data_IF_192419663595
#
_entry.id   IF_192419663595
#
_cell.length_a   1.000
_cell.length_b   1.000
_cell.length_c   1.000
_cell.angle_alpha   90.00
_cell.angle_beta   90.00
_cell.angle_gamma   90.00
#
_symmetry.space_group_name_H-M   'P 1'
#
loop_
_entity.id
_entity.type
_entity.pdbx_description
1 polymer ?
#
# COMPACT_ATOMS: atom_id res chain seq x y z
N UNK A 1 6.87 -6.42 14.84
CA UNK A 1 5.99 -6.18 13.25
C UNK A 1 6.90 -5.40 12.35
N UNK A 2 7.43 -5.49 11.69
CA UNK A 2 8.01 -4.92 10.37
C UNK A 2 7.61 -4.05 9.80
N UNK A 3 7.70 -3.17 9.17
CA UNK A 3 7.28 -1.42 8.74
C UNK A 3 8.00 -1.63 6.96
N UNK A 4 7.38 -1.88 6.02
CA UNK A 4 7.98 -1.99 4.92
C UNK A 4 7.09 -0.60 4.00
N UNK A 5 8.16 0.19 3.10
CA UNK A 5 7.57 0.95 2.31
C UNK A 5 7.95 0.76 0.84
N UNK A 6 6.72 -0.19 -0.12
CA UNK A 6 6.66 -0.12 -1.10
C UNK A 6 6.98 0.78 -2.29
N UNK A 7 7.92 0.31 -3.27
CA UNK A 7 8.03 1.35 -4.57
C UNK A 7 7.00 1.21 -5.35
N UNK A 8 6.78 1.64 -6.38
CA UNK A 8 5.67 1.44 -7.41
C UNK A 8 6.00 0.23 -8.19
N UNK A 9 7.40 0.04 -8.31
CA UNK A 9 7.33 -1.49 -9.58
C UNK A 9 6.80 -2.60 -8.20
N UNK A 10 7.28 -2.68 -7.16
CA UNK A 10 6.63 -4.14 -6.46
C UNK A 10 4.80 -3.92 -6.65
N UNK A 11 4.54 -2.84 -6.28
CA UNK A 11 3.42 -2.20 -6.31
C UNK A 11 2.60 -2.93 -7.91
N UNK A 12 3.19 -2.71 -9.03
CA UNK A 12 2.39 -3.26 -10.15
C UNK A 12 3.38 -4.34 -10.27
N UNK A 13 4.55 -5.24 -9.71
CA UNK A 13 4.27 -6.43 -9.97
C UNK A 13 3.21 -7.53 -9.29
N UNK A 14 3.04 -6.96 -8.03
CA UNK A 14 2.02 -7.78 -7.72
C UNK A 14 0.38 -7.08 -8.39
N UNK A 15 0.05 -6.41 -8.87
CA UNK A 15 -1.21 -5.61 -9.52
C UNK A 15 -1.52 -6.94 -11.04
N UNK A 16 -0.43 -6.74 -11.40
CA UNK A 16 0.07 -6.60 -12.99
C UNK A 16 0.54 -8.05 -13.45
N UNK A 17 0.49 -8.83 -12.11
CA UNK A 17 1.61 -10.11 -12.36
C UNK A 17 2.52 -10.56 -12.97
N UNK A 18 3.63 -9.23 -12.83
CA UNK A 18 4.97 -9.61 -13.64
C UNK A 18 5.24 -10.58 -13.50
N UNK A 19 5.91 -11.24 -14.54
CA UNK A 19 7.04 -12.41 -14.34
C UNK A 19 8.18 -12.60 -13.41
N UNK A 20 8.18 -13.31 -12.67
CA UNK A 20 9.39 -13.27 -11.83
C UNK A 20 9.33 -12.70 -10.33
N UNK A 21 7.98 -11.68 -10.69
CA UNK A 21 8.10 -10.81 -9.89
C UNK A 21 7.15 -11.14 -8.23
N UNK A 22 5.46 -11.66 -9.06
CA UNK A 22 4.94 -11.61 -8.59
C UNK A 22 4.85 -12.69 -6.91
N UNK A 23 5.35 -13.96 -6.71
CA UNK A 23 4.97 -14.58 -5.87
C UNK A 23 6.03 -14.11 -4.71
N UNK A 24 7.19 -13.07 -4.90
CA UNK A 24 7.69 -12.66 -3.54
C UNK A 24 6.80 -11.12 -3.19
N UNK A 25 6.26 -10.34 -4.25
CA UNK A 25 5.35 -9.75 -3.92
C UNK A 25 4.54 -10.35 -3.04
N UNK A 26 3.59 -11.38 -3.36
CA UNK A 26 2.29 -11.91 -2.45
C UNK A 26 3.19 -12.35 -1.24
N UNK A 27 4.20 -12.34 -0.90
CA UNK A 27 4.32 -13.23 0.70
C UNK A 27 4.50 -11.90 1.23
N UNK A 28 4.77 -10.58 1.21
CA UNK A 28 4.55 -9.30 1.87
C UNK A 28 3.59 -8.72 2.40
N UNK A 29 2.15 -9.29 1.21
CA UNK A 29 0.89 -8.99 0.94
C UNK A 29 0.42 -10.37 2.32
N UNK A 30 0.85 -11.16 2.18
CA UNK A 30 -0.12 -12.36 2.99
C UNK A 30 1.17 -12.36 4.46
N UNK A 31 1.98 -11.47 4.49
CA UNK A 31 2.71 -11.58 5.97
C UNK A 31 2.00 -10.08 6.58
N UNK A 32 1.43 -9.25 5.86
CA UNK A 32 0.30 -8.13 6.27
C UNK A 32 -0.58 -8.69 6.88
N UNK A 33 -1.32 -9.39 5.97
CA UNK A 33 -2.64 -9.96 6.28
C UNK A 33 -2.75 -10.84 7.68
N UNK A 34 -1.59 -11.67 8.20
CA UNK A 34 -0.78 -12.05 9.27
C UNK A 34 -0.50 -11.32 10.29
N UNK A 35 -0.50 -9.99 10.43
CA UNK A 35 -0.21 -8.95 11.15
C UNK A 35 1.37 -8.82 11.35
N UNK A 36 2.30 -9.78 10.90
CA UNK A 36 3.96 -9.35 10.64
C UNK A 36 4.63 -8.19 9.75
N UNK A 37 3.47 -8.02 9.36
CA UNK A 37 3.94 -6.73 8.06
C UNK A 37 2.93 -5.45 8.40
N UNK A 38 3.40 -4.12 8.64
CA UNK A 38 2.60 -3.17 7.60
C UNK A 38 3.39 -2.31 6.67
N UNK A 39 2.01 -2.56 5.27
CA UNK A 39 2.96 -2.20 4.15
C UNK A 39 2.60 -0.82 4.18
N UNK A 40 3.28 0.21 3.03
CA UNK A 40 3.35 1.98 2.95
C UNK A 40 3.31 1.79 1.55
N UNK A 41 2.73 3.05 1.21
CA UNK A 41 2.81 2.87 -0.18
C UNK A 41 2.72 4.79 -0.11
N UNK A 42 3.32 5.38 -1.31
CA UNK A 42 3.49 6.89 -1.14
C UNK A 42 1.81 7.19 -1.96
N UNK A 43 1.63 8.31 -1.94
CA UNK A 43 0.08 8.92 -2.66
C UNK A 43 0.50 9.06 -4.23
N UNK A 44 1.55 9.24 -4.55
CA UNK A 44 1.95 9.35 -6.12
C UNK A 44 2.46 8.04 -6.89
N UNK A 45 2.50 7.10 -5.81
CA UNK A 45 2.66 5.75 -6.47
C UNK A 45 1.00 5.40 -7.22
N UNK A 46 -0.11 5.62 -6.38
CA UNK A 46 -1.14 5.44 -7.26
C UNK A 46 -1.62 6.04 -8.06
N UNK A 47 -1.21 7.32 -8.53
CA UNK A 47 -1.37 8.01 -9.79
C UNK A 47 -0.55 7.36 -10.88
N UNK A 48 0.82 7.05 -10.67
CA UNK A 48 2.03 6.22 -11.35
C UNK A 48 0.91 4.90 -11.90
N UNK A 49 0.41 4.16 -10.73
CA UNK A 49 0.00 2.92 -11.25
C UNK A 49 -1.42 3.27 -12.51
N UNK A 50 -2.55 4.14 -11.73
CA UNK A 50 -3.20 4.39 -12.99
C UNK A 50 -2.53 4.70 -14.42
N UNK A 51 -1.95 5.24 -14.22
CA UNK A 51 -1.40 5.40 -15.53
C UNK A 51 -0.80 4.85 -16.73
N UNK A 52 0.28 4.00 -15.94
CA UNK A 52 0.77 2.77 -15.79
C UNK A 52 -0.28 1.79 -16.80
N UNK A 53 -1.17 1.31 -15.92
CA UNK A 53 -2.27 0.26 -16.69
C UNK A 53 -3.35 0.75 -17.65
N UNK A 54 -3.41 1.96 -17.48
CA UNK A 54 -4.48 2.70 -18.94
C UNK A 54 -4.15 2.00 -20.31
N UNK A 55 -2.80 1.00 -20.64
CA UNK A 55 -1.91 0.94 -21.58
C UNK A 55 -3.04 -0.45 -22.03
N UNK A 56 -3.15 -1.48 -21.19
CA UNK A 56 -3.94 -2.79 -20.55
C UNK A 56 -4.85 -3.17 -20.11
N UNK A 57 -5.85 -1.71 -19.70
CA UNK A 57 -6.79 -2.04 -18.12
C UNK A 57 -8.06 -1.03 -18.63
N UNK A 58 -9.15 -1.68 -18.30
CA UNK A 58 -10.36 -0.31 -18.59
C UNK A 58 -10.40 0.53 -17.65
N UNK A 59 -10.77 1.53 -17.49
CA UNK A 59 -11.38 2.22 -16.83
C UNK A 59 -11.24 1.77 -15.23
N UNK A 60 -12.53 1.13 -15.48
CA UNK A 60 -13.18 0.27 -14.18
C UNK A 60 -12.79 -0.87 -13.49
N UNK A 61 -11.49 -1.31 -14.52
CA UNK A 61 -10.47 -2.09 -14.08
C UNK A 61 -9.42 -1.72 -13.17
N UNK A 62 -9.58 -0.78 -13.36
CA UNK A 62 -7.93 0.21 -12.64
C UNK A 62 -8.32 1.11 -11.43
N UNK A 63 -9.57 1.47 -11.59
CA UNK A 63 -10.24 1.85 -10.39
C UNK A 63 -10.13 0.75 -9.44
N UNK A 64 -11.00 -0.43 -9.60
CA UNK A 64 -11.50 -1.36 -8.99
C UNK A 64 -9.83 -2.03 -8.44
N UNK A 65 -8.81 -2.09 -8.84
CA UNK A 65 -7.15 -2.50 -8.50
C UNK A 65 -6.84 -2.03 -7.38
N UNK A 66 -6.81 -0.34 -7.95
CA UNK A 66 -6.47 1.11 -6.70
C UNK A 66 -7.32 0.75 -5.67
N UNK A 67 -8.33 0.58 -5.60
CA UNK A 67 -9.22 0.21 -4.86
C UNK A 67 -8.92 -0.80 -3.54
N UNK A 68 -8.59 -1.81 -4.28
CA UNK A 68 -8.26 -2.58 -3.64
C UNK A 68 -6.85 -2.95 -3.26
N UNK A 69 -6.05 -2.72 -3.84
CA UNK A 69 -4.76 -1.97 -2.88
C UNK A 69 -4.40 -0.86 -1.98
N UNK A 70 -5.90 0.30 -2.59
CA UNK A 70 -5.52 0.95 -1.17
C UNK A 70 -6.10 0.89 0.58
N UNK A 71 -6.68 -0.63 0.10
CA UNK A 71 -7.10 -1.70 1.23
C UNK A 71 -6.56 -2.04 2.31
N UNK A 72 -5.03 -2.59 1.27
CA UNK A 72 -4.08 -3.36 1.27
C UNK A 72 -2.94 -2.70 2.59
N UNK A 73 -2.27 -1.65 1.69
CA UNK A 73 -1.64 -0.60 2.25
C UNK A 73 -1.66 0.78 3.04
N UNK A 74 -1.31 1.15 4.20
CA UNK A 74 -1.93 2.58 3.98
C UNK A 74 -0.59 3.87 2.88
N UNK A 75 -1.76 4.72 2.75
CA UNK A 75 -0.80 5.82 2.16
C UNK A 75 -0.17 6.84 2.55
N UNK A 76 0.61 7.08 2.30
CA UNK A 76 1.35 8.24 2.69
C UNK A 76 1.46 9.60 1.88
N UNK A 77 1.06 10.42 2.14
CA UNK A 77 0.59 12.03 1.65
C UNK A 77 2.45 12.54 1.02
N UNK A 78 2.52 12.53 0.03
CA UNK A 78 3.84 13.69 -0.30
C UNK A 78 3.17 14.80 -0.88
N UNK A 79 3.39 15.77 -0.11
CA UNK A 79 3.10 17.49 -0.49
C UNK A 79 4.69 18.38 -0.52
N UNK A 80 4.15 19.29 -0.23
CA UNK A 80 5.64 19.90 -0.74
C UNK A 80 6.85 20.03 0.34
N UNK A 81 6.15 20.05 1.08
CA UNK A 81 7.54 19.88 2.35
C UNK A 81 8.20 18.52 2.32
N UNK A 82 7.85 17.56 2.10
CA UNK A 82 8.34 16.15 1.70
C UNK A 82 9.25 16.53 0.70
N UNK A 83 8.86 16.89 -0.24
CA UNK A 83 9.56 17.10 -1.94
C UNK A 83 10.83 18.16 -1.54
N UNK A 84 10.58 19.06 -0.96
CA UNK A 84 11.70 20.46 -0.46
C UNK A 84 12.47 19.40 0.29
N UNK A 85 12.80 18.62 1.12
CA UNK A 85 13.46 17.96 1.62
C UNK A 85 14.20 16.93 0.76
N UNK A 86 13.51 16.18 -0.01
CA UNK A 86 14.29 15.18 -1.02
C UNK A 86 14.93 16.22 -1.88
N UNK A 87 14.73 17.02 -2.01
CA UNK A 87 15.74 18.13 -2.89
C UNK A 87 17.34 18.40 -2.13
N UNK A 88 16.63 18.31 -0.97
CA UNK A 88 17.94 18.73 0.10
C UNK A 88 19.04 17.60 -0.06
N UNK A 89 18.21 16.34 0.38
CA UNK A 89 19.19 14.96 0.66
C UNK A 89 19.90 14.68 -0.42
N UNK A 90 20.38 14.86 -1.77
CA UNK A 90 20.92 15.08 -3.01
C UNK A 90 21.75 15.97 -2.72
N UNK A 91 21.85 17.00 -2.43
CA UNK A 91 23.36 17.57 -1.61
C UNK A 91 24.22 17.11 -0.26
N UNK A 92 23.88 16.03 0.15
CA UNK A 92 24.56 15.18 1.21
C UNK A 92 26.20 14.45 0.24
N UNK A 93 27.22 14.53 0.80
CA UNK A 93 28.14 13.58 -0.17
C UNK A 93 28.09 12.68 -0.17
N UNK A 94 28.08 11.47 -1.27
CA UNK A 94 27.72 10.29 -1.78
C UNK A 94 28.22 9.19 -0.97
N UNK A 95 29.46 9.74 -0.29
CA UNK A 95 30.52 8.94 0.83
C UNK A 95 30.01 8.43 1.96
N UNK A 96 28.79 9.08 2.39
CA UNK A 96 27.90 8.47 3.90
C UNK A 96 26.51 7.70 3.21
N UNK A 97 26.21 7.13 2.24
CA UNK A 97 24.77 5.92 2.57
C UNK A 97 25.28 5.03 2.86
N UNK A 98 26.03 4.99 4.06
CA UNK A 98 26.11 4.05 4.87
C UNK A 98 25.14 4.18 6.31
N UNK A 99 23.98 3.76 6.63
CA UNK A 99 23.49 3.72 7.83
C UNK A 99 23.70 5.05 9.04
N UNK A 100 22.09 5.62 9.22
CA UNK A 100 21.83 6.07 10.37
C UNK A 100 22.68 7.34 10.71
N UNK A 101 21.64 8.60 10.82
CA UNK A 101 21.65 9.67 12.05
C UNK A 101 20.17 10.36 11.77
N UNK A 102 19.31 9.57 13.06
CA UNK A 102 18.33 10.83 13.35
C UNK A 102 16.55 10.93 13.24
N UNK A 103 15.71 10.88 14.04
CA UNK A 103 14.61 10.31 13.54
C UNK A 103 13.90 11.76 12.93
N UNK A 104 13.00 10.66 11.92
CA UNK A 104 11.66 11.21 11.71
C UNK A 104 10.85 10.90 12.91
N UNK A 105 10.86 11.60 14.12
CA UNK A 105 9.54 11.87 14.97
C UNK A 105 8.74 12.59 14.09
N UNK A 106 8.07 12.60 12.86
CA UNK A 106 7.06 13.30 12.45
C UNK A 106 6.06 12.69 12.88
N UNK A 107 5.12 13.75 14.06
CA UNK A 107 4.05 13.41 14.87
C UNK A 107 3.01 12.07 13.95
N UNK A 108 2.99 10.59 14.34
CA UNK A 108 1.70 10.45 14.26
C UNK A 108 0.50 10.67 14.98
N UNK A 109 -0.70 11.10 14.38
CA UNK A 109 -1.73 11.68 15.53
C UNK A 109 -2.11 10.06 16.81
N UNK A 110 -1.61 10.51 17.59
CA UNK A 110 -2.31 9.79 18.78
C UNK A 110 -4.04 9.40 18.52
N UNK A 111 -4.33 8.24 18.50
CA UNK A 111 -5.41 7.85 18.63
C UNK A 111 -5.73 8.45 19.99
N UNK A 112 -7.31 9.21 19.86
CA UNK A 112 -7.69 9.78 20.97
C UNK A 112 -8.76 7.69 21.48
N UNK A 113 -8.04 7.51 23.25
CA UNK A 113 -8.69 6.79 23.36
C UNK A 113 -10.08 7.16 24.28
N UNK A 114 -11.36 6.98 24.22
CA UNK A 114 -12.43 6.57 24.96
C UNK A 114 -13.90 6.10 24.51
N UNK A 115 -14.57 5.12 25.50
CA UNK A 115 -15.86 3.91 25.00
C UNK A 115 -17.01 4.71 24.60
N UNK A 116 -17.48 4.62 23.85
CA UNK A 116 -18.80 4.31 24.27
C UNK A 116 -19.90 3.68 23.00
N UNK A 117 -20.36 2.31 23.34
CA UNK A 117 -21.63 1.74 23.25
C UNK A 117 -22.18 1.12 21.65
N UNK A 118 -22.69 0.08 21.94
CA UNK A 118 -23.12 -0.79 20.20
C UNK A 118 -24.36 -0.17 20.45
N UNK A 119 -24.32 -0.02 18.79
CA UNK A 119 -25.79 0.13 18.35
C UNK A 119 -25.91 -0.44 17.11
N UNK A 120 -27.06 -1.73 17.71
CA UNK A 120 -27.90 -3.10 16.38
C UNK A 120 -28.13 -2.18 15.44
N UNK A 121 -27.40 -3.15 14.24
CA UNK A 121 -28.62 -3.39 13.11
C UNK A 121 -29.66 -2.98 12.53
N UNK A 122 -29.59 -2.48 11.15
CA UNK A 122 -30.89 -2.81 10.47
C UNK A 122 -30.09 -3.49 8.54
N UNK A 123 -30.56 -4.72 7.68
CA UNK A 123 -30.33 -5.63 6.88
C UNK A 123 -31.05 -5.12 5.77
N UNK A 124 -29.98 -4.95 4.25
CA UNK A 124 -30.27 -5.47 3.50
C UNK A 124 -29.51 -5.36 2.23
N UNK A 125 -29.02 -6.07 1.44
CA UNK A 125 -28.94 -6.34 0.22
C UNK A 125 -27.44 -6.61 0.04
N UNK A 126 -27.25 -7.59 -1.05
CA UNK A 126 -26.03 -7.79 -1.52
C UNK A 126 -24.86 -8.65 -0.87
N UNK A 127 -24.31 -9.72 -1.18
CA UNK A 127 -23.37 -10.89 -0.95
C UNK A 127 -22.02 -9.91 -1.58
N UNK A 128 -21.86 -9.13 -0.82
CA UNK A 128 -20.47 -8.33 -1.20
C UNK A 128 -19.69 -9.20 0.35
N UNK A 129 -18.71 -10.55 -0.94
CA UNK A 129 -17.78 -10.83 -0.33
C UNK A 129 -17.04 -9.83 0.85
N UNK A 130 -16.28 -9.61 2.28
CA UNK A 130 -15.28 -9.10 2.73
C UNK A 130 -14.34 -8.83 1.70
N UNK A 131 -14.09 -7.62 1.67
CA UNK A 131 -12.86 -7.06 0.92
C UNK A 131 -11.97 -7.78 0.82
N UNK A 132 -11.37 -8.64 2.51
CA UNK A 132 -10.28 -9.68 2.50
C UNK A 132 -10.36 -10.93 1.97
N UNK A 133 -11.48 -11.48 1.41
CA UNK A 133 -11.85 -12.62 0.57
C UNK A 133 -11.55 -12.36 -0.53
N UNK A 134 -11.91 -10.86 -1.64
CA UNK A 134 -11.50 -11.05 -2.79
C UNK A 134 -10.04 -11.07 -3.13
N UNK A 135 -9.33 -10.23 -2.20
CA UNK A 135 -8.02 -10.59 -2.50
C UNK A 135 -7.33 -12.22 -2.69
N UNK A 136 -7.66 -12.53 -1.40
CA UNK A 136 -7.34 -14.09 -1.02
C UNK A 136 -7.58 -14.65 -2.16
N UNK A 137 -9.24 -15.00 -2.78
CA UNK A 137 -9.19 -15.56 -4.15
C UNK A 137 -8.20 -15.04 -5.41
N UNK A 138 -7.97 -13.59 -5.38
CA UNK A 138 -6.93 -13.21 -6.16
C UNK A 138 -5.73 -13.80 -6.51
N UNK A 139 -5.20 -14.09 -4.59
CA UNK A 139 -3.86 -14.56 -4.49
C UNK A 139 -4.23 -15.75 -4.56
N UNK A 140 -5.17 -16.56 -5.19
CA UNK A 140 -5.56 -18.33 -5.01
C UNK A 140 -5.39 -18.59 -6.45
N UNK A 141 -5.69 -17.56 -7.08
CA UNK A 141 -5.28 -17.79 -8.65
C UNK A 141 -4.15 -17.51 -8.89
N UNK A 142 -2.76 -17.39 -7.85
CA UNK A 142 -1.40 -17.12 -8.19
C UNK A 142 -0.61 -18.48 -8.09
N UNK A 143 -1.71 -19.25 -7.75
CA UNK A 143 -0.52 -20.84 -7.40
C UNK A 143 -1.32 -21.86 -8.36
N UNK A 144 -2.41 -21.42 -9.79
CA UNK A 144 -2.68 -22.22 -10.79
C UNK A 144 -1.69 -21.54 -12.05
#
# INVERSE_FOLDING_TARGET
MRHYFLDTNVLLDFLLRRDGFGPTALHLFAASDSGQAMLYASSLSFNHIYYTMRKTNSAAERLAALTDLAALVEIIPVGRPVIEAALTLSALPTSKMACNTAPLALCLPSKPSSPATPRALRPGRGRCLPHQQRWRSWAASFLR
#
